data_IF_950704524876
#
_entry.id   IF_950704524876
#
_cell.length_a   1.000
_cell.length_b   1.000
_cell.length_c   1.000
_cell.angle_alpha   90.00
_cell.angle_beta   90.00
_cell.angle_gamma   90.00
#
_symmetry.space_group_name_H-M   'P 1'
#
loop_
_entity.id
_entity.type
_entity.pdbx_description
1 polymer ?
#
# COMPACT_ATOMS: atom_id res chain seq x y z
N UNK A 1 -23.85 -35.55 -41.15
CA UNK A 1 -23.32 -34.48 -40.57
C UNK A 1 -21.98 -34.70 -39.56
N UNK A 2 -20.94 -34.09 -40.50
CA UNK A 2 -19.36 -34.29 -39.88
C UNK A 2 -19.53 -33.40 -38.50
N UNK A 3 -19.31 -34.63 -37.25
CA UNK A 3 -20.05 -34.21 -36.02
C UNK A 3 -18.39 -33.42 -35.67
N UNK A 4 -17.18 -33.76 -36.58
CA UNK A 4 -15.89 -33.06 -35.85
C UNK A 4 -16.19 -31.71 -36.44
N UNK A 5 -16.59 -31.64 -37.81
CA UNK A 5 -16.72 -30.09 -38.35
C UNK A 5 -17.12 -29.12 -37.53
N UNK A 6 -18.35 -29.86 -36.75
CA UNK A 6 -18.79 -28.94 -36.17
C UNK A 6 -18.58 -28.95 -34.51
N UNK A 7 -17.75 -29.74 -34.17
CA UNK A 7 -16.62 -29.43 -32.60
C UNK A 7 -15.58 -28.67 -33.18
N UNK A 8 -15.17 -28.05 -34.37
CA UNK A 8 -14.35 -27.91 -34.46
C UNK A 8 -14.01 -26.08 -34.83
N UNK A 9 -15.78 -26.28 -35.67
CA UNK A 9 -16.04 -24.68 -35.64
C UNK A 9 -16.81 -24.07 -34.62
N UNK A 10 -17.33 -24.78 -33.34
CA UNK A 10 -17.95 -24.65 -31.91
C UNK A 10 -16.46 -24.35 -31.49
N UNK A 11 -15.19 -24.83 -31.31
CA UNK A 11 -14.47 -24.65 -30.58
C UNK A 11 -13.76 -23.43 -31.46
N UNK A 12 -13.34 -22.80 -32.47
CA UNK A 12 -12.86 -21.58 -33.06
C UNK A 12 -13.66 -20.66 -32.62
N UNK A 13 -15.04 -20.65 -32.35
CA UNK A 13 -15.72 -19.53 -31.96
C UNK A 13 -15.54 -19.60 -30.37
N UNK A 14 -15.40 -20.18 -29.84
CA UNK A 14 -14.94 -20.30 -28.71
C UNK A 14 -13.24 -19.57 -27.91
N UNK A 15 -12.64 -19.66 -28.30
CA UNK A 15 -11.43 -19.35 -29.11
C UNK A 15 -11.34 -17.60 -29.36
N UNK A 16 -12.08 -17.12 -30.38
CA UNK A 16 -12.22 -16.01 -30.62
C UNK A 16 -13.10 -15.43 -29.45
N UNK A 17 -14.13 -15.55 -29.06
CA UNK A 17 -14.96 -15.36 -27.76
C UNK A 17 -13.81 -15.14 -26.85
N UNK A 18 -13.31 -16.11 -26.62
CA UNK A 18 -12.25 -15.79 -25.37
C UNK A 18 -11.38 -14.59 -25.85
N UNK A 19 -10.22 -14.75 -27.08
CA UNK A 19 -9.84 -14.17 -27.59
C UNK A 19 -10.02 -12.28 -27.00
N UNK A 20 -11.58 -11.69 -27.75
CA UNK A 20 -12.33 -10.88 -27.79
C UNK A 20 -13.17 -10.22 -25.72
N UNK A 21 -12.64 -11.53 -25.39
CA UNK A 21 -12.69 -11.49 -24.10
C UNK A 21 -11.44 -10.53 -23.17
N UNK A 22 -10.27 -11.40 -23.52
CA UNK A 22 -9.05 -10.91 -22.98
C UNK A 22 -8.67 -9.88 -23.99
N UNK A 23 -9.02 -9.06 -24.22
CA UNK A 23 -8.65 -7.83 -25.45
C UNK A 23 -9.70 -6.66 -24.28
N UNK A 24 -10.87 -7.28 -24.26
CA UNK A 24 -11.61 -6.10 -23.67
C UNK A 24 -11.28 -6.29 -21.69
N UNK A 25 -10.83 -7.25 -21.33
CA UNK A 25 -10.34 -7.51 -20.07
C UNK A 25 -9.23 -7.26 -19.55
N UNK A 26 -8.12 -7.18 -20.28
CA UNK A 26 -7.11 -7.02 -20.41
C UNK A 26 -6.39 -5.59 -20.69
N UNK A 27 -6.19 -4.11 -19.75
CA UNK A 27 -5.77 -3.40 -20.21
C UNK A 27 -4.03 -3.44 -20.57
N UNK A 28 -3.05 -4.13 -20.43
CA UNK A 28 -1.88 -3.92 -20.43
C UNK A 28 -1.76 -5.07 -22.14
N UNK A 29 -1.36 -4.59 -22.84
CA UNK A 29 -1.34 -4.77 -24.41
C UNK A 29 -0.28 -6.42 -24.29
N UNK A 30 0.61 -5.36 -23.71
CA UNK A 30 1.82 -7.14 -23.21
C UNK A 30 1.33 -8.57 -22.69
N UNK A 31 0.21 -7.93 -21.36
CA UNK A 31 -0.80 -9.36 -20.52
C UNK A 31 -1.71 -9.63 -21.62
N UNK A 32 -2.70 -9.38 -22.67
CA UNK A 32 -3.22 -9.69 -23.35
C UNK A 32 -2.90 -9.85 -24.86
N UNK A 33 -1.56 -9.49 -25.21
CA UNK A 33 -1.01 -10.48 -25.90
C UNK A 33 -0.39 -12.16 -25.80
N UNK A 34 -0.22 -11.86 -24.37
CA UNK A 34 0.81 -13.39 -23.51
C UNK A 34 -0.67 -14.21 -23.22
N UNK A 35 -1.73 -13.90 -22.91
CA UNK A 35 -3.02 -14.68 -22.99
C UNK A 35 -3.63 -15.18 -23.98
N UNK A 36 -3.63 -13.96 -25.31
CA UNK A 36 -3.96 -14.70 -26.62
C UNK A 36 -2.94 -15.80 -27.04
N UNK A 37 -1.62 -15.31 -27.24
CA UNK A 37 -1.16 -16.57 -27.32
C UNK A 37 -1.01 -17.78 -26.51
N UNK A 38 -1.44 -17.62 -25.39
CA UNK A 38 -1.55 -18.84 -24.62
C UNK A 38 -2.77 -19.82 -25.04
N UNK A 39 -3.44 -18.90 -25.16
CA UNK A 39 -5.09 -19.39 -25.67
C UNK A 39 -5.00 -19.97 -26.99
N UNK A 40 -3.96 -19.01 -28.06
CA UNK A 40 -3.53 -19.88 -28.86
C UNK A 40 -3.22 -21.20 -29.23
N UNK A 41 -2.01 -21.05 -28.63
CA UNK A 41 -0.61 -22.33 -28.43
C UNK A 41 -0.59 -23.20 -27.99
N UNK A 42 -1.74 -23.29 -26.51
CA UNK A 42 -2.32 -24.20 -25.91
C UNK A 42 -3.63 -24.62 -25.85
N UNK A 43 -4.74 -25.18 -26.49
CA UNK A 43 -5.96 -25.13 -26.85
C UNK A 43 -6.06 -26.22 -25.58
N UNK A 44 -7.58 -25.47 -25.13
CA UNK A 44 -8.34 -26.04 -23.59
C UNK A 44 -7.21 -25.44 -22.36
N UNK A 45 -6.08 -25.60 -22.13
CA UNK A 45 -5.17 -25.52 -21.44
C UNK A 45 -5.12 -23.93 -20.87
N UNK A 46 -5.39 -23.15 -22.15
CA UNK A 46 -4.45 -21.49 -21.86
C UNK A 46 -6.24 -21.06 -21.57
N UNK A 47 -7.13 -21.83 -22.14
CA UNK A 47 -8.58 -20.79 -21.71
C UNK A 47 -8.52 -21.17 -20.29
N UNK A 48 -8.40 -22.59 -19.64
CA UNK A 48 -8.63 -22.67 -18.39
C UNK A 48 -7.60 -22.13 -17.54
N UNK A 49 -6.51 -21.33 -18.34
CA UNK A 49 -5.20 -20.96 -17.44
C UNK A 49 -5.74 -19.21 -17.48
N UNK A 50 -6.52 -18.67 -18.60
CA UNK A 50 -7.23 -17.18 -18.34
C UNK A 50 -8.29 -17.07 -17.58
N UNK A 51 -8.82 -17.89 -17.47
CA UNK A 51 -10.42 -18.21 -16.40
C UNK A 51 -10.01 -18.45 -15.36
N UNK A 52 -8.93 -18.85 -15.08
CA UNK A 52 -8.27 -19.10 -13.71
C UNK A 52 -7.38 -17.68 -13.17
N UNK A 53 -6.51 -17.44 -13.75
CA UNK A 53 -5.34 -16.50 -13.29
C UNK A 53 -5.18 -14.95 -14.26
N UNK A 54 -6.35 -14.99 -15.49
CA UNK A 54 -6.19 -13.60 -16.38
C UNK A 54 -7.02 -13.19 -15.95
N UNK A 55 -8.23 -13.20 -16.42
CA UNK A 55 -9.28 -12.37 -15.71
C UNK A 55 -8.67 -11.67 -14.47
N UNK A 56 -9.05 -10.22 -15.12
CA UNK A 56 -9.03 -9.30 -14.46
C UNK A 56 -10.19 -8.60 -13.89
N UNK A 57 -10.52 -9.34 -13.21
CA UNK A 57 -11.85 -8.31 -11.87
C UNK A 57 -12.06 -7.31 -11.16
N UNK A 58 -11.34 -6.10 -11.79
CA UNK A 58 -11.33 -4.95 -11.93
C UNK A 58 -12.83 -4.63 -12.51
N UNK A 59 -14.04 -5.03 -10.96
CA UNK A 59 -14.98 -5.00 -11.24
C UNK A 59 -15.17 -3.63 -10.84
N UNK A 60 -15.98 -2.91 -11.36
CA UNK A 60 -16.41 -1.43 -11.37
C UNK A 60 -17.47 -0.96 -10.08
N UNK A 61 -17.79 -3.27 -9.63
CA UNK A 61 -19.02 -3.08 -8.64
C UNK A 61 -18.32 -4.39 -6.98
N UNK A 62 -17.43 -4.37 -7.22
CA UNK A 62 -16.79 -4.78 -5.80
C UNK A 62 -17.28 -4.18 -4.48
N UNK A 63 -17.73 -3.07 -4.83
CA UNK A 63 -17.98 -1.92 -3.84
C UNK A 63 -19.32 -1.32 -4.27
N UNK A 64 -20.32 -0.85 -3.50
CA UNK A 64 -21.01 0.47 -3.27
C UNK A 64 -20.31 1.27 -2.15
N UNK A 65 -19.34 2.34 -3.01
CA UNK A 65 -18.61 3.95 -2.44
C UNK A 65 -19.73 4.15 -1.33
N UNK A 66 -20.85 4.33 -2.12
CA UNK A 66 -21.86 5.06 -2.01
C UNK A 66 -22.23 5.36 -0.30
N UNK A 67 -21.27 5.55 0.93
CA UNK A 67 -21.48 5.51 1.98
C UNK A 67 -22.40 7.19 2.13
N UNK A 68 -22.23 8.09 1.23
CA UNK A 68 -22.61 9.34 0.71
C UNK A 68 -22.91 9.67 0.20
N UNK A 69 -24.37 8.90 -0.74
CA UNK A 69 -24.71 9.10 -2.51
C UNK A 69 -26.03 9.98 -1.72
N UNK A 70 -26.39 10.55 -1.44
CA UNK A 70 -27.65 11.28 -0.59
C UNK A 70 -26.86 13.21 -0.57
N UNK A 71 -27.64 14.30 -0.57
CA UNK A 71 -27.61 15.21 0.05
C UNK A 71 -26.77 15.22 1.10
N UNK A 72 -26.47 14.27 2.42
CA UNK A 72 -25.06 14.53 3.23
C UNK A 72 -23.99 14.53 2.15
N UNK A 73 -23.45 13.78 1.55
CA UNK A 73 -21.85 13.86 0.81
C UNK A 73 -22.01 14.72 -0.10
N UNK A 74 -22.92 15.39 -1.06
CA UNK A 74 -23.32 16.91 -1.24
C UNK A 74 -22.03 17.78 -0.51
N UNK A 75 -22.66 17.23 0.96
CA UNK A 75 -22.50 18.39 1.59
C UNK A 75 -21.23 18.32 2.34
N UNK A 76 -20.48 17.27 3.13
CA UNK A 76 -19.16 16.95 2.92
C UNK A 76 -18.18 16.86 1.41
N UNK A 77 -18.75 16.76 0.60
CA UNK A 77 -18.02 17.62 -0.24
C UNK A 77 -17.40 19.04 -0.61
N UNK A 78 -18.95 19.54 -0.94
CA UNK A 78 -19.06 21.05 -0.51
C UNK A 78 -17.71 21.59 0.95
N UNK A 79 -18.20 21.02 2.17
CA UNK A 79 -17.04 21.17 3.12
C UNK A 79 -15.24 21.19 3.04
N UNK A 80 -15.21 19.99 2.42
CA UNK A 80 -13.83 19.38 1.57
C UNK A 80 -13.03 20.22 0.66
N UNK A 81 -13.69 20.83 0.16
CA UNK A 81 -13.68 21.74 -1.31
C UNK A 81 -13.26 22.99 -0.42
N UNK A 82 -13.79 23.44 0.89
CA UNK A 82 -14.23 25.01 1.14
C UNK A 82 -12.71 24.84 1.99
N UNK A 83 -12.36 23.37 2.41
CA UNK A 83 -10.83 23.46 3.49
C UNK A 83 -9.69 23.51 2.46
N UNK A 84 -9.98 22.64 1.94
CA UNK A 84 -8.60 22.85 0.22
C UNK A 84 -8.91 24.10 -0.17
N UNK A 85 -9.51 25.00 -0.80
CA UNK A 85 -9.13 26.27 -1.24
C UNK A 85 -9.09 26.93 0.04
N UNK A 86 -9.27 27.07 1.52
CA UNK A 86 -8.62 27.77 2.61
C UNK A 86 -7.20 27.67 2.97
N UNK A 87 -7.29 26.33 2.90
CA UNK A 87 -5.65 25.77 2.81
C UNK A 87 -4.71 26.10 1.74
N UNK A 88 -4.69 25.72 0.23
CA UNK A 88 -4.41 26.22 -0.72
C UNK A 88 -4.37 27.63 -1.02
N UNK A 89 -5.22 28.67 -0.37
CA UNK A 89 -5.23 30.25 -0.93
C UNK A 89 -4.36 30.99 0.47
N UNK A 90 -3.68 30.17 1.25
CA UNK A 90 -2.59 30.60 2.16
C UNK A 90 -1.19 30.14 1.60
N UNK A 91 -0.96 29.71 0.57
CA UNK A 91 0.09 29.39 -0.24
C UNK A 91 0.57 28.23 0.44
N UNK A 92 0.21 27.12 1.38
CA UNK A 92 0.72 26.05 2.62
C UNK A 92 1.42 25.05 2.04
N UNK A 93 1.09 24.82 0.85
CA UNK A 93 1.33 24.18 -0.07
C UNK A 93 2.10 23.71 -1.40
N UNK A 94 3.22 24.97 -1.08
CA UNK A 94 4.37 25.25 -2.56
C UNK A 94 3.99 24.97 -3.58
N UNK A 95 4.57 23.53 -4.27
CA UNK A 95 4.44 23.49 -5.59
C UNK A 95 3.08 22.40 -5.71
N UNK A 96 2.73 21.73 -4.54
CA UNK A 96 2.19 20.95 -5.14
C UNK A 96 0.62 20.64 -4.64
N UNK A 97 0.03 22.69 -5.00
CA UNK A 97 -1.67 22.44 -5.16
C UNK A 97 -2.14 20.95 -6.52
N UNK A 98 -1.28 21.06 -7.07
CA UNK A 98 -2.05 20.13 -8.53
C UNK A 98 -1.75 19.13 -8.03
N UNK A 99 -0.65 18.27 -7.18
CA UNK A 99 -1.06 16.93 -6.28
C UNK A 99 -1.69 17.08 -5.39
N UNK A 100 -2.36 17.80 -4.40
CA UNK A 100 -3.64 17.88 -3.41
C UNK A 100 -4.45 17.52 -4.16
N UNK A 101 -5.20 18.08 -5.64
CA UNK A 101 -6.42 18.38 -6.46
C UNK A 101 -6.33 17.10 -7.17
N UNK A 102 -5.24 16.17 -7.43
CA UNK A 102 -4.79 15.40 -7.94
C UNK A 102 -5.72 14.20 -6.89
N UNK A 103 -5.17 14.19 -6.16
CA UNK A 103 -5.84 13.45 -4.75
C UNK A 103 -7.15 13.48 -4.41
N UNK A 104 -7.49 14.54 -3.81
CA UNK A 104 -9.02 15.05 -3.91
C UNK A 104 -9.75 14.36 -4.31
N UNK A 105 -9.47 14.47 -5.88
CA UNK A 105 -10.36 14.48 -7.17
C UNK A 105 -10.76 12.68 -7.37
N UNK A 106 -9.59 11.88 -7.13
CA UNK A 106 -9.78 10.70 -7.59
C UNK A 106 -10.18 9.85 -6.14
N UNK A 107 -9.62 10.41 -5.28
CA UNK A 107 -10.30 9.56 -3.99
C UNK A 107 -10.99 9.84 -2.75
N UNK A 108 -11.27 11.29 -3.16
CA UNK A 108 -12.23 12.16 -2.20
C UNK A 108 -11.63 12.31 -0.79
N UNK A 109 -10.30 12.54 -0.89
CA UNK A 109 -9.17 12.26 0.46
C UNK A 109 -9.02 13.58 0.66
N UNK A 110 -9.21 14.25 1.67
CA UNK A 110 -9.62 15.67 1.79
C UNK A 110 -8.22 16.33 2.82
N UNK A 111 -7.79 17.56 2.07
CA UNK A 111 -6.72 18.17 2.89
C UNK A 111 -7.21 18.41 4.07
N UNK A 112 -6.07 18.00 5.53
CA UNK A 112 -5.97 18.41 6.56
C UNK A 112 -5.02 19.48 6.56
N UNK A 113 -5.15 19.97 7.91
CA UNK A 113 -3.49 21.42 8.34
C UNK A 113 -4.15 21.45 10.09
N UNK A 114 -4.07 20.35 10.41
CA UNK A 114 -4.26 20.34 11.80
C UNK A 114 -3.55 18.99 12.59
N UNK A 115 -3.12 18.71 11.25
CA UNK A 115 -2.35 17.14 12.05
C UNK A 115 -0.47 17.37 13.15
N UNK A 116 -0.95 16.10 13.38
CA UNK A 116 0.64 15.70 14.21
C UNK A 116 1.23 14.40 13.42
N UNK A 117 2.08 14.26 13.11
CA UNK A 117 2.78 13.33 12.90
C UNK A 117 4.27 13.12 13.24
N UNK A 118 4.27 11.22 13.87
CA UNK A 118 5.89 10.87 14.35
C UNK A 118 5.82 9.93 13.50
N UNK A 119 7.10 9.46 12.96
CA UNK A 119 7.72 8.94 12.43
C UNK A 119 8.28 8.13 13.62
N UNK A 120 7.66 6.82 13.19
CA UNK A 120 8.42 5.55 13.69
C UNK A 120 8.96 4.27 13.30
N UNK A 121 10.35 3.69 13.83
CA UNK A 121 11.29 3.44 12.92
C UNK A 121 11.32 2.11 13.39
N UNK A 122 11.32 1.07 12.46
CA UNK A 122 11.32 -0.77 13.02
C UNK A 122 10.00 -0.62 14.22
N UNK A 123 9.90 -2.15 14.48
CA UNK A 123 9.29 -2.26 15.64
C UNK A 123 9.36 -2.02 17.00
N UNK A 124 10.52 -1.69 17.67
CA UNK A 124 11.16 -1.36 18.47
C UNK A 124 10.67 0.45 19.57
N UNK A 125 10.18 1.33 17.62
CA UNK A 125 9.39 2.39 18.43
C UNK A 125 7.95 2.20 17.97
N UNK A 126 7.55 1.74 16.96
CA UNK A 126 6.35 1.28 16.45
C UNK A 126 5.19 0.37 17.38
N UNK A 127 5.53 -0.61 18.10
CA UNK A 127 4.48 -1.92 18.95
C UNK A 127 4.41 -0.67 20.13
N UNK A 128 5.48 0.23 21.44
CA UNK A 128 5.05 0.49 22.32
C UNK A 128 4.10 1.64 22.02
N UNK A 129 4.25 2.30 21.04
CA UNK A 129 3.20 3.43 21.16
C UNK A 129 1.95 3.14 20.30
N UNK A 130 1.91 1.90 19.85
CA UNK A 130 0.71 1.37 19.63
C UNK A 130 -0.08 0.77 21.31
N UNK A 131 0.66 0.39 21.54
CA UNK A 131 -0.18 -0.38 22.70
C UNK A 131 -0.45 0.82 23.75
N UNK A 132 0.56 1.83 24.17
CA UNK A 132 0.12 3.12 25.12
C UNK A 132 -1.14 3.70 24.34
N UNK A 133 -1.21 3.68 23.05
CA UNK A 133 -2.90 4.33 22.57
C UNK A 133 -3.84 3.00 22.58
N UNK A 134 -4.08 2.05 22.35
CA UNK A 134 -4.75 0.81 22.87
C UNK A 134 -5.11 0.92 24.04
N UNK A 135 -4.07 0.66 25.35
CA UNK A 135 -4.26 0.91 26.13
C UNK A 135 -5.19 2.06 27.06
N UNK A 136 -5.15 3.36 26.52
CA UNK A 136 -5.94 4.44 26.35
C UNK A 136 -7.06 5.08 25.87
N UNK A 137 -7.54 4.03 25.05
CA UNK A 137 -8.90 3.50 24.63
C UNK A 137 -9.73 3.93 25.20
N UNK A 138 -11.03 4.42 24.75
CA UNK A 138 -11.96 4.51 25.28
C UNK A 138 -13.41 3.86 24.80
N UNK A 139 -13.35 4.29 23.47
CA UNK A 139 -15.26 3.77 22.43
C UNK A 139 -14.88 2.97 21.55
N UNK A 140 -13.48 2.64 20.79
CA UNK A 140 -13.46 1.79 19.93
C UNK A 140 -11.78 1.47 18.79
N UNK A 141 -11.30 0.78 19.01
CA UNK A 141 -10.30 0.21 18.09
C UNK A 141 -10.76 -0.63 16.84
N UNK A 142 -10.23 -0.42 15.97
CA UNK A 142 -10.50 -0.64 14.56
C UNK A 142 -9.01 -0.62 13.79
N UNK A 143 -8.92 -2.59 13.69
CA UNK A 143 -7.52 -3.07 12.81
C UNK A 143 -7.71 -3.87 11.92
N UNK A 144 -6.61 -3.48 11.11
CA UNK A 144 -6.45 -3.86 9.49
C UNK A 144 -5.20 -4.35 9.19
N UNK A 145 -4.93 -5.33 8.76
CA UNK A 145 -3.50 -6.09 8.72
C UNK A 145 -3.99 -7.02 7.93
N UNK A 146 -2.77 -7.01 7.03
CA UNK A 146 -2.14 -7.95 6.09
C UNK A 146 -1.06 -9.00 6.35
N UNK A 147 -0.10 -8.53 7.33
CA UNK A 147 0.21 -10.35 7.90
C UNK A 147 0.27 -9.73 9.39
N UNK A 148 -0.42 -10.81 10.41
CA UNK A 148 -0.39 -10.75 12.12
C UNK A 148 0.17 -12.16 11.95
N UNK A 149 1.02 -11.90 12.74
CA UNK A 149 1.42 -13.54 13.35
C UNK A 149 1.16 -13.44 14.47
N UNK A 150 0.23 -14.38 14.79
CA UNK A 150 0.38 -14.74 16.59
C UNK A 150 1.27 -15.40 17.51
N UNK A 151 2.65 -14.56 16.94
CA UNK A 151 3.75 -14.95 18.15
C UNK A 151 3.72 -13.98 19.29
N UNK A 152 5.24 -13.87 19.41
CA UNK A 152 5.16 -13.12 21.09
C UNK A 152 4.38 -11.73 21.06
N UNK A 153 5.12 -10.68 20.37
CA UNK A 153 4.22 -9.42 19.78
C UNK A 153 2.41 -9.32 19.54
N UNK A 154 2.06 -10.69 18.50
CA UNK A 154 0.98 -10.70 18.57
C UNK A 154 0.03 -11.64 19.36
N UNK A 155 0.44 -11.88 19.90
CA UNK A 155 -0.02 -12.86 21.13
C UNK A 155 -0.46 -11.51 22.08
N UNK A 156 0.67 -10.95 22.36
CA UNK A 156 0.42 -9.39 23.33
C UNK A 156 -0.12 -8.42 22.95
N UNK A 157 -0.22 -8.02 21.52
CA UNK A 157 -1.65 -7.29 21.04
C UNK A 157 -2.62 -7.60 21.36
N UNK A 158 -2.86 -9.38 20.68
CA UNK A 158 -4.29 -9.93 20.84
C UNK A 158 -4.80 -9.63 22.00
N UNK A 159 -4.37 -9.86 23.54
CA UNK A 159 -4.67 -10.19 24.82
C UNK A 159 -4.53 -8.49 25.38
N UNK A 160 -3.99 -7.51 24.56
CA UNK A 160 -4.31 -6.01 24.85
C UNK A 160 -5.89 -5.74 24.51
N UNK A 161 -6.10 -6.50 22.89
CA UNK A 161 -7.38 -5.86 22.53
C UNK A 161 -8.50 -6.89 23.28
N UNK A 162 -8.41 -8.03 23.32
CA UNK A 162 -9.26 -8.82 24.27
C UNK A 162 -9.84 -7.93 25.72
N UNK A 163 -8.84 -7.19 26.54
CA UNK A 163 -8.75 -6.87 27.66
C UNK A 163 -9.74 -5.38 27.33
N UNK A 164 -9.15 -4.55 26.33
CA UNK A 164 -10.01 -3.43 25.82
C UNK A 164 -11.56 -3.83 26.08
N UNK A 165 -11.36 -4.47 24.86
CA UNK A 165 -13.07 -5.82 24.83
C UNK A 165 -13.95 -5.91 25.85
N UNK A 166 -13.38 -6.56 27.16
CA UNK A 166 -13.88 -6.96 28.37
C UNK A 166 -14.32 -5.67 28.97
N UNK A 167 -13.51 -4.44 28.91
CA UNK A 167 -13.75 -3.19 29.97
C UNK A 167 -14.97 -2.78 28.58
N UNK A 168 -15.36 -3.28 27.48
CA UNK A 168 -16.52 -2.75 27.37
C UNK A 168 -16.25 -1.62 25.74
N UNK A 169 -14.66 -1.76 25.35
CA UNK A 169 -14.26 -0.87 24.18
C UNK A 169 -14.33 -1.44 23.10
N UNK A 170 -15.24 -1.05 21.85
CA UNK A 170 -15.69 -1.72 20.65
C UNK A 170 -14.73 -1.92 19.64
N UNK A 171 -14.13 -3.29 19.76
CA UNK A 171 -12.95 -3.88 18.47
C UNK A 171 -13.16 -4.19 17.86
N UNK A 172 -12.81 -4.45 16.62
CA UNK A 172 -12.77 -4.18 15.34
C UNK A 172 -11.84 -5.07 14.85
N UNK A 173 -11.61 -6.12 14.08
CA UNK A 173 -10.18 -6.66 13.22
C UNK A 173 -10.89 -6.97 11.94
N UNK A 174 -10.24 -6.47 11.01
CA UNK A 174 -10.04 -7.56 9.17
C UNK A 174 -8.38 -7.54 9.53
N UNK A 175 -8.37 -9.11 8.68
CA UNK A 175 -7.00 -9.55 8.54
C UNK A 175 -6.93 -9.87 7.17
N UNK A 176 -6.08 -9.70 6.49
CA UNK A 176 -5.91 -10.30 5.07
C UNK A 176 -5.68 -12.08 5.41
N UNK A 177 -6.66 -12.57 4.89
CA UNK A 177 -6.85 -14.17 4.76
C UNK A 177 -5.72 -14.77 4.19
N UNK A 178 -5.01 -14.66 3.25
CA UNK A 178 -3.84 -15.33 3.10
C UNK A 178 -2.26 -14.80 3.74
N UNK A 179 -2.69 -13.59 3.92
CA UNK A 179 -1.11 -13.37 4.64
C UNK A 179 -1.21 -13.61 5.98
N UNK A 180 -2.30 -13.24 7.09
CA UNK A 180 -2.80 -13.84 8.28
C UNK A 180 -3.00 -15.17 8.49
N UNK A 181 -3.05 -15.64 7.46
CA UNK A 181 -3.23 -17.12 7.92
C UNK A 181 -3.31 -18.15 9.21
N UNK A 182 -1.74 -17.75 10.07
CA UNK A 182 -2.27 -18.39 11.11
C UNK A 182 -2.74 -17.97 12.04
N UNK A 183 -3.13 -16.43 11.74
CA UNK A 183 -4.31 -15.91 12.95
C UNK A 183 -5.77 -16.45 13.09
N UNK A 184 -5.94 -17.31 11.91
CA UNK A 184 -7.06 -18.09 12.13
C UNK A 184 -7.42 -18.83 13.35
N UNK A 185 -6.00 -19.14 13.97
CA UNK A 185 -6.18 -20.21 15.37
C UNK A 185 -6.57 -19.66 16.01
N UNK A 186 -6.65 -17.92 16.97
CA UNK A 186 -7.02 -16.93 17.39
C UNK A 186 -8.53 -16.55 17.52
N UNK A 187 -8.85 -16.36 15.88
CA UNK A 187 -10.28 -15.69 15.98
C UNK A 187 -11.60 -16.51 16.89
N UNK A 188 -11.28 -17.60 17.42
CA UNK A 188 -12.22 -18.07 17.95
C UNK A 188 -12.48 -17.45 19.45
N UNK A 189 -11.33 -17.49 19.57
CA UNK A 189 -10.54 -16.87 21.55
C UNK A 189 -10.54 -14.83 21.49
N UNK A 190 -10.42 -14.32 20.40
CA UNK A 190 -11.46 -13.05 20.05
C UNK A 190 -12.68 -12.71 20.03
N UNK A 191 -13.53 -13.46 19.13
CA UNK A 191 -14.77 -13.47 19.35
C UNK A 191 -15.57 -14.11 20.41
N UNK A 192 -14.90 -14.55 21.57
CA UNK A 192 -15.27 -15.15 22.22
C UNK A 192 -15.59 -14.26 23.62
N UNK A 193 -15.18 -12.84 23.64
CA UNK A 193 -14.97 -11.91 24.25
C UNK A 193 -16.31 -10.63 23.61
N UNK A 194 -16.39 -11.35 22.29
CA UNK A 194 -16.95 -9.93 21.79
C UNK A 194 -16.28 -8.81 20.82
N UNK A 195 -14.97 -9.25 20.57
CA UNK A 195 -14.69 -8.52 19.06
C UNK A 195 -15.09 -9.21 18.25
N UNK A 196 -15.60 -7.99 16.87
CA UNK A 196 -16.07 -9.18 15.59
C UNK A 196 -14.49 -8.65 14.73
N UNK A 197 -13.98 -9.84 14.40
CA UNK A 197 -13.31 -10.14 13.75
C UNK A 197 -13.62 -11.04 12.26
N UNK A 198 -12.93 -10.27 10.90
CA UNK A 198 -13.12 -10.87 9.92
C UNK A 198 -12.04 -11.07 9.03
N UNK A 199 -12.20 -11.92 7.69
CA UNK A 199 -10.97 -12.26 6.84
C UNK A 199 -11.80 -10.95 5.94
N UNK A 200 -10.46 -10.78 5.62
CA UNK A 200 -10.77 -9.66 4.22
C UNK A 200 -10.09 -10.42 2.94
N UNK A 201 -11.27 -10.60 1.86
CA UNK A 201 -11.43 -11.58 0.69
C UNK A 201 -11.32 -12.78 1.03
N UNK A 202 -12.05 -13.77 2.22
CA UNK A 202 -11.89 -14.93 2.44
C UNK A 202 -11.72 -16.18 0.78
N UNK A 203 -10.63 -17.08 1.20
CA UNK A 203 -10.24 -17.86 0.21
C UNK A 203 -11.17 -19.22 1.01
N UNK A 204 -12.16 -19.36 0.27
CA UNK A 204 -12.93 -21.01 0.58
C UNK A 204 -12.53 -22.13 -0.36
N UNK A 205 -11.69 -21.47 -1.41
CA UNK A 205 -10.95 -22.85 -2.02
C UNK A 205 -10.03 -22.12 -3.13
N UNK A 206 -8.92 -23.18 -2.47
CA UNK A 206 -7.75 -22.60 -3.07
C UNK A 206 -7.72 -22.71 -4.74
N UNK A 207 -7.95 -23.51 -5.58
CA UNK A 207 -8.02 -24.14 -6.56
C UNK A 207 -8.81 -22.86 -7.56
N UNK A 208 -9.17 -21.35 -7.31
CA UNK A 208 -9.55 -20.37 -8.11
C UNK A 208 -8.94 -19.44 -7.96
N UNK A 209 -7.75 -19.75 -8.60
CA UNK A 209 -6.82 -18.62 -8.16
C UNK A 209 -7.19 -16.73 -8.41
N UNK A 210 -7.92 -16.74 -9.14
CA UNK A 210 -7.99 -15.31 -9.17
C UNK A 210 -8.30 -15.01 -7.82
N UNK A 211 -8.67 -15.41 -7.15
CA UNK A 211 -9.12 -14.99 -5.61
C UNK A 211 -7.91 -14.52 -4.70
N UNK A 212 -6.45 -15.18 -4.99
CA UNK A 212 -5.56 -14.93 -4.70
C UNK A 212 -4.39 -13.79 -5.04
N UNK A 213 -5.29 -12.94 -6.17
CA UNK A 213 -4.83 -11.69 -6.53
C UNK A 213 -4.91 -10.75 -6.05
N UNK A 214 -6.20 -10.60 -5.25
CA UNK A 214 -6.53 -9.21 -4.47
C UNK A 214 -6.22 -9.31 -3.04
N UNK A 215 -5.50 -8.80 -2.57
CA UNK A 215 -5.22 -9.21 -1.60
C UNK A 215 -4.97 -7.71 -0.37
N UNK A 216 -5.32 -7.66 0.80
CA UNK A 216 -5.47 -6.30 1.55
C UNK A 216 -3.98 -6.09 1.93
N UNK A 217 -3.21 -5.58 1.49
CA UNK A 217 -1.86 -4.86 1.93
C UNK A 217 -1.70 -3.81 3.23
N UNK A 218 -2.79 -3.23 3.13
CA UNK A 218 -3.25 -2.52 4.51
C UNK A 218 -3.06 -3.13 5.64
N UNK A 219 -2.38 -1.42 6.44
CA UNK A 219 -1.74 -1.75 7.99
C UNK A 219 -2.35 -0.52 8.55
N UNK A 220 -3.79 -0.40 8.94
CA UNK A 220 -4.17 0.21 9.43
C UNK A 220 -4.42 0.44 10.81
N UNK A 221 -4.20 0.78 11.74
CA UNK A 221 -4.76 1.15 13.08
C UNK A 221 -5.78 2.59 13.33
N UNK A 222 -6.76 2.50 13.84
CA UNK A 222 -7.74 3.69 14.12
C UNK A 222 -8.07 3.83 15.32
N UNK A 223 -7.83 4.06 16.79
CA UNK A 223 -8.36 4.27 17.68
C UNK A 223 -9.53 5.50 18.19
N UNK A 224 -10.27 5.60 18.83
CA UNK A 224 -10.84 6.40 18.83
C UNK A 224 -11.45 7.81 17.97
N UNK A 225 -11.14 7.22 16.85
CA UNK A 225 -10.79 8.14 15.72
C UNK A 225 -9.95 9.79 15.86
N UNK A 226 -9.18 9.60 16.40
CA UNK A 226 -8.76 10.43 17.04
C UNK A 226 -6.79 10.17 16.72
N UNK A 227 -6.52 9.06 17.15
CA UNK A 227 -4.96 8.32 17.00
C UNK A 227 -5.55 7.02 16.04
N UNK A 228 -4.25 7.57 14.87
CA UNK A 228 -4.26 6.65 13.27
C UNK A 228 -2.87 5.67 13.38
N UNK A 229 -2.59 4.84 12.78
CA UNK A 229 -1.54 4.00 12.35
C UNK A 229 -0.95 3.92 11.08
N UNK A 230 0.14 3.95 10.64
CA UNK A 230 0.10 3.93 9.10
C UNK A 230 1.30 4.05 8.40
N UNK A 231 1.78 2.33 7.61
CA UNK A 231 3.31 2.01 7.25
C UNK A 231 3.19 0.68 6.82
N UNK A 232 4.88 0.31 6.97
CA UNK A 232 5.26 -0.74 6.02
C UNK A 232 5.27 -1.61 6.72
N UNK A 233 5.18 -1.39 8.66
CA UNK A 233 5.32 -2.31 9.58
C UNK A 233 4.19 -3.60 9.50
N UNK A 234 4.22 -4.22 9.95
CA UNK A 234 3.14 -5.70 9.87
C UNK A 234 3.15 -5.88 11.69
N UNK A 235 2.66 -6.78 12.19
CA UNK A 235 2.87 -7.70 13.32
C UNK A 235 3.66 -8.97 13.18
N UNK A 236 4.28 -8.70 13.65
CA UNK A 236 5.36 -10.25 13.85
C UNK A 236 6.62 -9.59 14.53
N UNK A 237 7.44 -10.36 15.49
CA UNK A 237 8.62 -10.58 15.94
C UNK A 237 9.36 -10.38 15.25
N UNK A 238 9.34 -10.32 13.53
CA UNK A 238 10.36 -10.01 12.87
C UNK A 238 11.12 -8.86 12.41
N UNK A 239 10.02 -8.14 13.48
CA UNK A 239 10.54 -6.22 12.90
C UNK A 239 11.01 -6.01 14.68
N UNK A 240 11.08 -6.59 15.41
CA UNK A 240 11.34 -6.41 17.00
C UNK A 240 13.17 -6.71 16.49
N UNK A 241 13.86 -5.36 16.28
CA UNK A 241 15.29 -5.80 16.34
C UNK A 241 16.21 -6.16 17.53
N UNK A 242 15.64 -6.71 18.40
CA UNK A 242 16.33 -7.04 19.59
C UNK A 242 17.28 -8.02 19.80
N UNK A 243 18.18 -8.27 20.77
CA UNK A 243 19.59 -9.32 20.45
C UNK A 243 18.13 -10.68 21.07
N UNK A 244 17.45 -10.59 21.35
CA UNK A 244 17.15 -12.26 21.86
C UNK A 244 15.97 -12.38 21.04
N UNK A 245 15.93 -12.05 19.86
CA UNK A 245 14.95 -12.01 18.57
C UNK A 245 15.17 -12.90 17.80
N UNK A 246 15.05 -14.38 17.34
CA UNK A 246 15.37 -14.76 17.05
C UNK A 246 15.41 -14.34 15.08
N UNK A 247 15.46 -13.60 15.07
CA UNK A 247 15.67 -12.48 13.72
C UNK A 247 16.73 -13.28 12.45
N UNK A 248 16.45 -13.70 11.81
CA UNK A 248 17.68 -13.92 10.66
C UNK A 248 18.67 -13.15 10.54
N UNK A 249 17.75 -11.57 10.08
CA UNK A 249 18.28 -10.48 9.81
C UNK A 249 17.96 -9.21 10.50
N UNK A 250 18.31 -8.11 10.20
CA UNK A 250 18.13 -6.61 11.05
C UNK A 250 16.53 -6.34 9.77
N UNK A 251 15.38 -5.85 10.50
CA UNK A 251 14.66 -5.49 10.12
C UNK A 251 14.66 -4.07 10.15
N UNK A 252 14.46 -3.39 8.59
CA UNK A 252 14.10 -1.81 8.81
C UNK A 252 13.09 -1.27 7.71
N UNK A 253 12.21 -0.52 8.76
CA UNK A 253 10.69 -0.23 8.06
C UNK A 253 10.44 1.12 8.78
N UNK A 254 9.53 1.70 8.46
CA UNK A 254 8.85 3.00 8.58
C UNK A 254 7.48 2.85 8.89
N UNK A 255 6.52 3.64 10.05
CA UNK A 255 5.50 3.55 10.21
C UNK A 255 5.40 5.07 10.54
N UNK A 256 3.70 5.60 10.29
CA UNK A 256 3.15 6.95 11.00
C UNK A 256 2.70 6.34 12.14
N UNK A 257 2.84 7.41 13.01
CA UNK A 257 1.57 7.73 14.15
C UNK A 257 0.59 9.04 13.62
N UNK A 258 -0.04 9.17 13.65
CA UNK A 258 -1.48 9.70 13.16
C UNK A 258 -2.21 10.65 14.26
N UNK A 259 -2.40 12.29 14.41
CA UNK A 259 -3.17 12.61 15.20
C UNK A 259 -3.90 13.65 14.40
N UNK A 260 -5.34 14.06 14.64
CA UNK A 260 -6.21 15.29 13.54
C UNK A 260 -6.67 14.52 12.65
N UNK A 261 -7.12 15.52 11.70
CA UNK A 261 -8.01 15.28 10.70
C UNK A 261 -7.72 14.16 9.49
N UNK A 262 -6.48 13.92 9.42
CA UNK A 262 -5.92 12.82 8.54
C UNK A 262 -6.51 11.33 8.92
N UNK A 263 -6.31 11.50 10.30
CA UNK A 263 -7.21 9.93 11.10
C UNK A 263 -8.31 9.91 10.38
N UNK A 264 -9.34 10.51 10.15
CA UNK A 264 -10.75 10.46 9.44
C UNK A 264 -10.92 9.77 8.22
N UNK A 265 -9.30 9.89 7.37
CA UNK A 265 -9.14 9.23 5.90
C UNK A 265 -8.74 7.95 6.41
N UNK A 266 -8.15 7.25 7.46
CA UNK A 266 -7.86 6.13 7.68
C UNK A 266 -9.35 5.39 8.36
N UNK A 267 -10.04 6.24 9.07
CA UNK A 267 -11.04 5.88 9.65
C UNK A 267 -12.59 5.31 8.40
N UNK A 268 -12.71 6.34 7.49
CA UNK A 268 -13.41 6.48 6.72
C UNK A 268 -13.11 5.11 5.50
N UNK A 269 -11.72 4.55 5.13
CA UNK A 269 -11.11 3.34 4.70
C UNK A 269 -11.31 1.81 5.24
N UNK A 270 -11.16 1.91 6.52
CA UNK A 270 -11.72 1.20 7.29
C UNK A 270 -12.73 0.45 7.23
N UNK A 271 -13.87 1.80 7.30
CA UNK A 271 -15.30 1.46 7.43
C UNK A 271 -15.86 0.34 5.89
N UNK A 272 -15.08 1.62 4.63
CA UNK A 272 -15.36 0.87 3.62
C UNK A 272 -14.97 -1.11 3.35
N UNK A 273 -14.00 -1.10 3.58
CA UNK A 273 -13.39 -2.76 4.20
C UNK A 273 -14.11 -3.12 5.12
N UNK A 274 -14.38 -2.82 5.99
CA UNK A 274 -15.63 -3.27 6.99
C UNK A 274 -16.62 -3.84 6.28
N UNK A 275 -17.10 -3.21 6.19
CA UNK A 275 -18.79 -2.75 5.00
C UNK A 275 -18.64 -3.98 3.97
N UNK A 276 -17.36 -4.40 3.18
CA UNK A 276 -17.35 -4.85 2.45
C UNK A 276 -16.97 -6.33 3.02
N UNK A 277 -16.24 -6.51 3.77
CA UNK A 277 -15.69 -8.10 4.26
C UNK A 277 -16.54 -8.73 5.63
N UNK A 278 -17.33 -7.94 6.09
CA UNK A 278 -17.80 -7.99 7.39
C UNK A 278 -19.51 -8.36 7.02
N UNK A 279 -20.65 -8.15 6.36
CA UNK A 279 -21.53 -8.44 5.69
C UNK A 279 -22.45 -6.95 6.71
N UNK A 280 -22.04 -6.90 7.49
CA UNK A 280 -22.74 -6.00 8.46
C UNK A 280 -22.19 -4.40 8.19
N UNK A 281 -23.13 -3.78 7.92
CA UNK A 281 -23.60 -2.18 7.80
C UNK A 281 -22.78 -1.15 8.94
N UNK A 282 -21.65 -1.24 8.69
CA UNK A 282 -21.28 -0.12 9.43
C UNK A 282 -21.76 1.52 8.95
N UNK A 283 -21.97 2.40 9.49
CA UNK A 283 -22.73 3.71 9.12
C UNK A 283 -22.00 4.80 9.65
N UNK A 284 -21.55 5.66 8.88
CA UNK A 284 -20.72 6.89 9.81
C UNK A 284 -21.23 7.52 11.17
N UNK A 285 -20.61 7.39 12.26
CA UNK A 285 -21.00 7.61 13.23
C UNK A 285 -20.16 9.10 13.96
N UNK A 286 -20.49 9.74 14.99
CA UNK A 286 -19.78 11.38 15.94
C UNK A 286 -18.74 10.97 16.14
N UNK A 287 -18.39 9.50 16.69
CA UNK A 287 -17.57 9.12 17.87
C UNK A 287 -16.44 8.72 17.00
N UNK A 288 -16.71 8.40 15.34
CA UNK A 288 -15.84 7.81 14.60
C UNK A 288 -14.81 8.83 14.01
N UNK A 289 -15.79 10.13 13.83
CA UNK A 289 -15.53 11.15 13.40
C UNK A 289 -15.52 12.52 14.35
N UNK A 290 -14.32 12.43 15.03
CA UNK A 290 -14.62 13.51 16.67
C UNK A 290 -14.24 14.82 15.58
N UNK A 291 -15.11 15.53 15.41
CA UNK A 291 -14.92 17.48 14.97
C UNK A 291 -14.70 18.24 16.14
N UNK A 292 -14.63 17.79 17.21
CA UNK A 292 -14.72 18.03 18.76
C UNK A 292 -13.44 18.83 19.30
N UNK A 293 -12.43 18.75 18.72
CA UNK A 293 -10.85 19.09 18.95
C UNK A 293 -10.84 20.99 18.69
N UNK A 294 -11.59 21.13 19.51
CA UNK A 294 -11.07 23.31 19.19
C UNK A 294 -9.89 23.44 19.35
N UNK A 295 -9.05 22.64 19.61
CA UNK A 295 -7.67 22.57 19.74
C UNK A 295 -6.63 21.65 18.31
N UNK A 296 -6.00 22.76 17.67
CA UNK A 296 -5.19 21.63 16.58
C UNK A 296 -4.80 20.62 17.05
N UNK A 297 -4.42 19.56 16.68
CA UNK A 297 -3.55 18.46 17.25
C UNK A 297 -2.07 18.68 17.03
N UNK A 298 -2.10 19.55 15.50
CA UNK A 298 -0.72 20.26 15.29
C UNK A 298 -0.91 21.05 13.80
N UNK A 299 0.15 21.17 13.10
CA UNK A 299 -0.38 22.16 12.38
C UNK A 299 0.13 21.51 10.86
N UNK A 300 0.73 20.10 10.78
CA UNK A 300 1.38 19.38 9.49
C UNK A 300 0.00 19.27 8.64
N UNK A 301 0.23 19.26 7.21
CA UNK A 301 -0.48 19.45 6.33
C UNK A 301 -0.31 17.97 5.16
N UNK A 302 -1.42 17.60 5.29
CA UNK A 302 -1.29 15.83 4.65
C UNK A 302 -2.70 15.45 4.28
N UNK A 303 -2.45 14.34 3.05
CA UNK A 303 -3.71 13.81 2.60
C UNK A 303 -3.29 12.11 2.93
N UNK A 304 -4.29 11.60 2.67
CA UNK A 304 -4.05 9.68 2.17
C UNK A 304 -4.25 9.73 1.13
N UNK A 305 -4.02 8.78 0.10
CA UNK A 305 -4.14 7.77 -0.95
C UNK A 305 -4.48 6.63 -0.32
N UNK A 306 -5.56 5.94 -0.73
CA UNK A 306 -5.78 4.46 -0.86
C UNK A 306 -6.03 4.42 -2.60
N UNK A 307 -5.31 3.04 -3.15
CA UNK A 307 -5.79 2.13 -4.11
C UNK A 307 -6.05 1.23 -3.45
N UNK A 308 -6.58 0.71 -4.92
CA UNK A 308 -6.70 -0.98 -5.53
C UNK A 308 -7.81 -1.35 -6.24
N UNK A 309 -8.09 -2.70 -6.51
CA UNK A 309 -8.57 -3.30 -8.03
C UNK A 309 -10.03 -2.65 -8.06
N UNK A 310 -10.45 -1.82 -6.92
CA UNK A 310 -11.92 -1.26 -6.85
C UNK A 310 -11.63 0.15 -6.95
N UNK A 311 -10.66 0.48 -7.67
CA UNK A 311 -10.14 2.10 -7.67
C UNK A 311 -10.26 2.15 -9.65
N UNK A 312 -10.57 2.96 -9.78
CA UNK A 312 -11.04 3.31 -11.60
C UNK A 312 -9.58 4.01 -12.61
N UNK A 313 -8.77 4.19 -11.23
CA UNK A 313 -7.32 4.27 -11.96
C UNK A 313 -6.74 3.87 -10.33
N UNK A 314 -5.43 3.39 -10.54
CA UNK A 314 -4.22 3.48 -9.94
C UNK A 314 -3.88 4.44 -9.31
N UNK A 315 -4.35 5.21 -8.67
CA UNK A 315 -4.60 6.74 -7.88
C UNK A 315 -3.17 6.45 -7.37
N UNK A 316 -2.66 5.47 -6.35
CA UNK A 316 -1.58 5.87 -5.60
C UNK A 316 0.06 5.91 -6.91
N UNK A 317 -0.18 5.24 -7.72
CA UNK A 317 0.92 5.45 -9.00
C UNK A 317 0.71 6.72 -9.81
N UNK A 318 -0.76 7.34 -9.79
CA UNK A 318 -0.88 8.87 -10.27
C UNK A 318 -0.43 9.38 -9.55
N UNK A 319 -0.45 9.30 -8.10
CA UNK A 319 0.28 10.44 -6.99
C UNK A 319 1.56 10.42 -7.26
N UNK A 320 2.37 8.82 -6.88
CA UNK A 320 4.04 9.30 -7.55
C UNK A 320 4.10 10.07 -8.39
N UNK A 321 3.62 9.85 -9.60
CA UNK A 321 4.08 10.16 -11.22
C UNK A 321 3.62 11.81 -11.23
N UNK A 322 2.72 12.21 -10.20
CA UNK A 322 2.33 13.47 -9.90
C UNK A 322 3.59 14.22 -8.77
N UNK A 323 3.92 13.37 -7.91
CA UNK A 323 5.18 14.13 -7.20
C UNK A 323 6.53 14.20 -7.65
N UNK A 324 6.98 12.76 -8.56
CA UNK A 324 8.36 12.47 -9.15
C UNK A 324 8.40 14.12 -10.07
N UNK A 325 7.27 14.34 -10.89
CA UNK A 325 7.37 15.62 -11.63
C UNK A 325 7.79 16.72 -11.59
N UNK A 326 7.07 16.63 -9.93
CA UNK A 326 7.05 18.20 -8.99
C UNK A 326 8.45 18.50 -8.75
N UNK A 327 9.47 17.56 -8.71
CA UNK A 327 10.98 17.58 -8.14
C UNK A 327 11.41 18.30 -8.81
N UNK A 328 12.46 19.33 -7.99
CA UNK A 328 13.09 20.42 -8.56
C UNK A 328 14.60 19.75 -7.89
N UNK A 329 15.33 19.09 -6.83
CA UNK A 329 16.40 19.48 -6.06
C UNK A 329 16.59 17.45 -5.97
N UNK A 330 15.92 17.00 -5.27
CA UNK A 330 16.21 15.36 -5.08
C UNK A 330 15.20 14.29 -4.69
N UNK A 331 15.05 13.21 -5.33
CA UNK A 331 14.35 12.66 -4.53
C UNK A 331 14.57 11.40 -3.83
N UNK A 332 14.64 11.08 -3.15
CA UNK A 332 14.93 9.69 -1.99
C UNK A 332 13.73 8.80 -2.16
N UNK A 333 14.01 7.61 -2.67
CA UNK A 333 12.93 6.60 -2.35
C UNK A 333 13.71 5.67 -1.78
N UNK A 334 12.74 4.96 -0.86
CA UNK A 334 13.11 3.48 -0.16
C UNK A 334 12.09 2.60 -0.60
N UNK A 335 12.27 1.36 -0.99
CA UNK A 335 11.23 0.15 -2.06
C UNK A 335 11.86 -0.96 -1.56
N UNK A 336 11.15 -2.10 -0.60
CA UNK A 336 11.99 -3.31 -1.02
C UNK A 336 11.58 -4.54 -2.05
N UNK A 337 10.83 -3.82 -2.74
CA UNK A 337 10.07 -4.47 -4.12
C UNK A 337 10.08 -3.40 -5.49
N UNK A 338 11.45 -3.08 -5.81
CA UNK A 338 11.30 -1.95 -6.74
C UNK A 338 11.35 -2.72 -8.57
N UNK A 339 9.97 -3.15 -9.01
CA UNK A 339 9.48 -3.40 -10.29
C UNK A 339 8.62 -2.30 -10.71
N UNK A 340 9.56 -1.35 -11.10
CA UNK A 340 8.30 0.19 -11.72
C UNK A 340 7.87 -0.72 -12.80
N UNK A 341 6.53 0.14 -12.97
CA UNK A 341 5.80 0.02 -14.59
C UNK A 341 7.02 0.84 -15.63
N UNK A 342 6.53 0.63 -16.84
CA UNK A 342 7.34 1.95 -18.04
C UNK A 342 7.04 3.17 -17.14
N UNK A 343 5.97 3.58 -16.98
CA UNK A 343 5.72 4.67 -16.37
C UNK A 343 6.83 5.58 -15.59
N UNK A 344 7.17 4.86 -13.88
CA UNK A 344 7.51 4.98 -12.93
C UNK A 344 8.88 5.01 -13.19
N UNK A 345 9.46 4.35 -14.47
CA UNK A 345 10.98 4.14 -14.76
C UNK A 345 11.40 5.42 -15.24
N UNK A 346 10.27 5.40 -16.75
CA UNK A 346 10.87 6.71 -17.86
C UNK A 346 10.61 7.84 -16.87
N UNK A 347 9.83 7.92 -15.86
CA UNK A 347 9.48 9.51 -15.35
C UNK A 347 11.05 9.18 -14.34
N UNK A 348 11.21 8.18 -13.63
CA UNK A 348 12.59 8.28 -12.83
C UNK A 348 14.05 9.03 -13.73
N UNK A 349 13.97 8.26 -15.13
CA UNK A 349 15.02 8.17 -16.03
C UNK A 349 14.88 9.98 -16.10
N UNK A 350 13.94 10.09 -16.70
CA UNK A 350 13.81 11.56 -17.40
C UNK A 350 13.95 12.66 -16.38
N UNK A 351 13.51 12.68 -14.97
CA UNK A 351 14.30 13.50 -13.74
C UNK A 351 15.43 13.55 -13.80
N UNK A 352 16.52 12.21 -13.52
CA UNK A 352 17.42 12.30 -13.39
C UNK A 352 17.98 13.23 -14.71
N UNK A 353 18.11 12.66 -16.07
CA UNK A 353 18.88 13.11 -17.14
C UNK A 353 18.53 14.70 -17.03
N UNK A 354 17.45 15.30 -16.14
CA UNK A 354 17.27 16.77 -15.92
C UNK A 354 17.83 17.19 -14.97
N UNK A 355 18.46 16.23 -14.48
CA UNK A 355 19.94 17.12 -13.29
C UNK A 355 19.10 17.30 -11.91
N UNK A 356 18.04 16.26 -11.58
CA UNK A 356 17.39 16.35 -10.30
C UNK A 356 18.35 14.80 -9.84
N UNK A 357 18.76 15.29 -8.61
CA UNK A 357 19.31 13.53 -7.66
C UNK A 357 18.23 12.56 -7.55
N UNK A 358 18.46 11.49 -8.42
CA UNK A 358 17.43 10.42 -7.59
C UNK A 358 18.30 9.45 -7.23
N UNK A 359 17.41 8.85 -5.83
CA UNK A 359 18.53 8.37 -4.90
C UNK A 359 16.94 6.86 -4.58
N UNK A 360 18.16 5.76 -5.06
CA UNK A 360 17.21 4.90 -5.05
C UNK A 360 17.87 3.89 -3.74
N UNK A 361 17.04 3.32 -2.81
CA UNK A 361 17.82 2.43 -1.74
C UNK A 361 17.07 1.38 -1.51
N UNK A 362 17.37 -0.05 -1.71
CA UNK A 362 16.55 -1.31 -2.01
C UNK A 362 17.57 -2.27 -1.19
N UNK A 363 16.68 -3.21 -0.82
CA UNK A 363 17.81 -4.82 -0.54
C UNK A 363 19.00 -5.04 -1.13
N UNK A 364 20.06 -5.39 -0.54
CA UNK A 364 20.85 -6.14 -0.87
C UNK A 364 21.06 -7.66 -0.63
N UNK A 365 20.18 -7.54 0.38
CA UNK A 365 19.60 -9.21 0.78
C UNK A 365 18.19 -9.42 0.66
N UNK A 366 17.19 -10.20 0.40
CA UNK A 366 15.78 -10.38 -0.29
C UNK A 366 15.52 -11.68 0.31
N UNK A 367 14.25 -11.71 0.65
CA UNK A 367 13.28 -13.42 0.84
C UNK A 367 13.16 -13.50 0.22
N UNK A 368 12.93 -13.24 -1.43
CA UNK A 368 12.88 -13.62 -2.63
C UNK A 368 14.08 -13.52 -4.04
N UNK A 369 14.57 -15.18 -4.14
CA UNK A 369 15.75 -14.89 -5.26
C UNK A 369 15.24 -13.93 -6.42
N UNK A 370 13.85 -14.81 -6.99
CA UNK A 370 13.55 -13.92 -7.99
C UNK A 370 13.09 -12.69 -8.15
N UNK A 371 12.53 -12.28 -6.98
CA UNK A 371 12.41 -10.60 -6.60
C UNK A 371 13.48 -9.64 -7.17
N UNK A 372 14.16 -10.42 -6.33
CA UNK A 372 15.66 -10.06 -6.41
C UNK A 372 16.33 -9.48 -7.94
N UNK A 373 16.39 -10.73 -8.47
CA UNK A 373 16.74 -10.93 -10.16
C UNK A 373 15.77 -9.43 -10.65
N UNK A 374 14.54 -9.71 -10.47
CA UNK A 374 13.52 -8.76 -11.05
C UNK A 374 13.69 -7.30 -10.66
N UNK A 375 14.21 -6.98 -9.81
CA UNK A 375 14.59 -6.00 -9.45
C UNK A 375 16.39 -5.20 -10.34
N UNK A 376 16.94 -6.25 -10.40
CA UNK A 376 18.02 -6.16 -11.01
C UNK A 376 18.35 -5.70 -12.30
N UNK A 377 17.08 -6.34 -12.97
CA UNK A 377 17.12 -6.12 -14.80
C UNK A 377 16.70 -4.70 -14.38
N UNK A 378 16.71 -3.97 -13.49
CA UNK A 378 15.94 -2.45 -13.65
C UNK A 378 17.23 -1.27 -13.64
N UNK A 379 18.60 -2.03 -13.25
CA UNK A 379 19.14 -1.18 -12.40
C UNK A 379 20.15 -0.28 -13.37
N UNK A 380 20.80 -1.31 -14.91
CA UNK A 380 21.34 -0.86 -15.77
C UNK A 380 20.86 0.21 -16.50
N UNK A 381 19.83 0.52 -16.80
CA UNK A 381 18.91 1.40 -17.21
C UNK A 381 18.95 3.06 -16.09
N UNK A 382 18.59 2.62 -15.09
CA UNK A 382 18.54 4.02 -13.95
C UNK A 382 20.15 4.49 -13.41
N UNK A 383 20.99 3.57 -13.47
CA UNK A 383 22.39 4.04 -12.83
C UNK A 383 22.73 4.45 -14.52
N UNK A 384 22.55 4.25 -15.41
CA UNK A 384 23.16 5.34 -17.13
C UNK A 384 22.60 6.46 -16.87
N UNK A 385 21.42 6.90 -16.26
CA UNK A 385 20.45 7.82 -16.36
C UNK A 385 21.28 8.56 -15.30
N UNK A 386 21.88 8.13 -14.51
CA UNK A 386 22.76 9.12 -13.59
C UNK A 386 22.04 9.00 -11.87
N UNK A 387 21.22 7.82 -12.06
CA UNK A 387 20.05 7.72 -11.12
C UNK A 387 20.95 7.10 -9.83
N UNK A 388 21.48 7.39 -8.55
CA UNK A 388 22.13 6.67 -8.13
C UNK A 388 21.29 5.65 -6.82
N UNK A 389 21.76 4.48 -7.39
CA UNK A 389 21.25 2.83 -6.50
C UNK A 389 22.01 2.64 -5.23
N UNK A 390 21.18 2.32 -4.28
CA UNK A 390 22.00 1.29 -2.90
C UNK A 390 21.29 0.45 -2.80
N UNK A 391 22.39 -0.76 -1.97
CA UNK A 391 21.90 -1.89 -1.60
C UNK A 391 21.70 -1.62 -0.19
N UNK A 392 20.76 -2.11 0.67
CA UNK A 392 20.96 -2.55 2.24
C UNK A 392 21.55 -3.36 2.42
N UNK A 393 22.83 -3.63 3.31
CA UNK A 393 23.34 -4.47 3.54
C UNK A 393 23.31 -5.04 5.51
N UNK A 394 22.87 -4.23 6.07
CA UNK A 394 23.01 -4.12 7.82
C UNK A 394 21.70 -5.43 7.79
N UNK A 395 20.79 -5.93 6.83
CA UNK A 395 19.78 -6.56 6.86
C UNK A 395 18.70 -6.65 5.88
N UNK A 396 17.12 -7.09 5.97
CA UNK A 396 16.13 -6.53 5.08
C UNK A 396 15.65 -5.11 5.44
N UNK A 397 15.38 -4.28 4.06
CA UNK A 397 15.16 -2.88 4.41
C UNK A 397 13.71 -3.38 3.55
N UNK A 398 12.34 -2.93 4.54
CA UNK A 398 11.03 -2.80 3.82
C UNK A 398 10.39 -1.57 4.27
N UNK A 399 10.87 -0.55 4.32
CA UNK A 399 10.46 0.82 4.04
C UNK A 399 9.94 1.09 2.69
N UNK A 400 8.77 1.29 2.70
CA UNK A 400 8.04 2.47 1.23
C UNK A 400 8.05 3.65 1.53
N UNK A 401 8.97 4.56 1.19
CA UNK A 401 9.04 5.89 1.55
C UNK A 401 9.76 6.59 0.19
N UNK A 402 9.30 7.48 0.44
CA UNK A 402 9.65 8.50 -1.09
C UNK A 402 9.80 10.23 -0.47
N UNK A 403 10.80 11.03 -0.50
CA UNK A 403 10.91 12.04 0.14
C UNK A 403 10.94 13.13 -1.25
N UNK A 404 10.36 14.34 -1.89
CA UNK A 404 10.70 14.89 -2.54
C UNK A 404 11.50 16.29 -1.90
N UNK A 405 12.37 16.69 -2.55
CA UNK A 405 13.21 18.31 -2.25
C UNK A 405 12.92 18.30 -0.91
N UNK A 406 12.64 17.32 0.23
CA UNK A 406 12.93 17.39 1.55
C UNK A 406 11.59 18.29 2.14
N UNK A 407 10.58 18.39 1.25
CA UNK A 407 9.30 19.17 1.31
C UNK A 407 7.78 18.36 1.50
N UNK A 408 8.08 17.30 0.96
CA UNK A 408 7.04 16.22 0.85
C UNK A 408 7.58 15.07 1.80
N UNK A 409 7.29 14.43 2.56
CA UNK A 409 6.91 13.02 2.79
C UNK A 409 5.98 12.15 2.52
N UNK A 410 6.56 11.07 2.15
CA UNK A 410 5.30 10.14 1.56
C UNK A 410 5.77 9.06 2.00
N UNK A 411 4.94 7.85 2.82
CA UNK A 411 4.83 6.85 3.97
C UNK A 411 3.46 5.77 3.47
N UNK A 412 3.69 4.56 3.72
CA UNK A 412 2.69 3.72 3.05
C UNK A 412 3.09 2.40 2.65
N UNK A 413 2.11 1.95 2.44
CA UNK A 413 1.98 0.62 2.19
C UNK A 413 2.69 -0.32 0.96
N UNK A 414 2.39 0.72 -0.37
CA UNK A 414 2.81 0.57 -1.58
C UNK A 414 4.14 -0.08 -1.67
N UNK A 415 4.52 -1.28 -2.59
CA UNK A 415 5.33 -1.38 -3.23
C UNK A 415 5.93 -0.39 -4.66
N UNK A 416 6.58 0.03 -4.74
CA UNK A 416 6.76 -0.28 -6.36
C UNK A 416 6.77 -0.57 -7.29
N UNK A 417 5.87 -1.79 -7.33
CA UNK A 417 5.76 -2.58 -8.25
C UNK A 417 3.82 -2.51 -8.80
N UNK A 418 3.92 -3.75 -10.09
CA UNK A 418 2.78 -3.69 -10.57
C UNK A 418 1.66 -4.49 -9.60
N UNK A 419 2.48 -4.91 -8.72
CA UNK A 419 0.46 -5.45 -7.76
C UNK A 419 0.33 -4.56 -6.73
N UNK A 420 1.16 -3.81 -6.59
CA UNK A 420 0.87 -2.59 -5.16
C UNK A 420 -0.15 -1.42 -6.04
N UNK A 421 -0.07 -1.44 -7.33
CA UNK A 421 -0.54 -0.47 -8.12
C UNK A 421 -1.60 -0.76 -8.62
N UNK A 422 -2.11 -2.29 -9.55
CA UNK A 422 -2.84 -3.00 -10.28
C UNK A 422 -4.09 -4.00 -8.96
N UNK A 423 -3.45 -4.54 -8.13
CA UNK A 423 -4.28 -5.95 -7.44
C UNK A 423 -4.30 -5.57 -6.10
N UNK A 424 -3.50 -4.92 -5.38
CA UNK A 424 -3.71 -5.07 -3.87
C UNK A 424 -4.48 -3.93 -3.50
N UNK A 425 -4.87 -3.60 -2.26
CA UNK A 425 -5.28 -3.00 -1.59
C UNK A 425 -4.51 -2.08 -0.95
N UNK A 426 -3.51 -0.88 -1.24
CA UNK A 426 -2.70 -0.35 -0.32
C UNK A 426 -3.38 1.29 0.13
N UNK A 427 -2.48 1.76 0.88
CA UNK A 427 -2.56 3.01 1.77
C UNK A 427 -1.59 3.88 2.06
N UNK A 428 -0.96 4.97 1.50
CA UNK A 428 -0.34 5.96 1.52
C UNK A 428 -0.54 7.22 2.14
N UNK A 429 0.16 7.92 3.23
CA UNK A 429 0.25 9.19 3.44
C UNK A 429 1.20 9.86 2.75
N UNK A 430 0.57 10.95 2.50
CA UNK A 430 1.27 12.42 1.68
C UNK A 430 1.39 13.68 2.51
N UNK A 431 2.57 14.04 3.58
CA UNK A 431 2.42 14.89 4.44
C UNK A 431 3.47 15.85 3.79
N UNK A 432 2.81 17.23 3.63
CA UNK A 432 3.54 18.47 2.80
C UNK A 432 4.29 19.42 4.13
N UNK A 433 5.08 18.72 4.28
CA UNK A 433 5.94 19.22 5.56
C UNK A 433 7.48 19.04 5.28
N UNK A 434 8.31 20.37 5.61
CA UNK A 434 9.64 20.48 5.78
C UNK A 434 10.33 19.59 6.55
N UNK A 435 9.92 20.01 7.95
CA UNK A 435 10.20 18.90 9.33
C UNK A 435 10.57 17.64 8.85
N UNK A 436 9.19 17.09 9.09
CA UNK A 436 8.94 15.67 8.57
C UNK A 436 9.74 15.38 7.42
N UNK A 437 9.53 15.64 6.62
CA UNK A 437 10.13 15.18 4.71
C UNK A 437 12.12 15.79 5.69
N UNK A 438 12.41 16.43 6.13
CA UNK A 438 13.91 15.94 6.46
C UNK A 438 13.95 15.13 7.33
N UNK A 439 13.08 14.80 8.83
CA UNK A 439 13.54 13.81 9.49
C UNK A 439 13.30 12.67 8.54
N UNK A 440 12.89 12.06 7.77
CA UNK A 440 12.49 11.12 7.14
C UNK A 440 13.65 10.92 6.13
N UNK A 441 13.81 12.05 5.34
CA UNK A 441 15.43 12.30 4.52
C UNK A 441 16.40 11.42 5.43
N UNK A 442 16.63 12.26 6.99
CA UNK A 442 18.02 11.74 7.62
C UNK A 442 17.66 10.38 8.19
N UNK A 443 16.40 9.99 7.66
CA UNK A 443 16.40 8.43 8.21
C UNK A 443 17.04 7.72 7.44
N UNK A 444 16.77 7.98 6.06
CA UNK A 444 16.79 7.69 4.44
C UNK A 444 18.87 7.60 4.56
N UNK A 445 19.48 8.71 5.14
CA UNK A 445 20.92 9.19 4.84
C UNK A 445 22.01 7.66 5.79
N UNK A 446 20.69 8.32 7.10
CA UNK A 446 21.28 7.21 8.34
C UNK A 446 21.40 5.20 7.36
N UNK A 447 20.27 4.98 7.17
CA UNK A 447 20.33 3.79 6.39
C UNK A 447 21.43 3.73 5.17
N UNK A 448 21.50 4.74 5.15
CA UNK A 448 22.77 4.60 3.75
C UNK A 448 24.54 4.30 4.00
N UNK A 449 24.40 4.66 5.67
CA UNK A 449 25.77 4.18 6.09
C UNK A 449 25.87 2.62 6.20
N UNK A 450 24.71 2.17 6.12
CA UNK A 450 24.74 0.45 6.51
C UNK A 450 24.46 -0.20 4.92
N UNK A 451 24.62 0.77 3.79
CA UNK A 451 24.54 0.64 2.50
C UNK A 451 25.60 0.59 1.62
N UNK A 452 25.85 -0.15 0.57
CA UNK A 452 26.69 -0.42 -0.42
C UNK A 452 25.77 0.55 -1.77
N UNK A 453 26.82 1.32 -2.07
CA UNK A 453 26.46 2.08 -3.89
C UNK A 453 26.95 1.40 -4.79
N UNK A 454 25.96 1.42 -5.64
CA UNK A 454 25.95 0.38 -7.06
C UNK A 454 27.04 1.24 -8.03
N UNK A 455 28.24 1.20 -8.73
CA UNK A 455 28.66 1.63 -9.85
C UNK A 455 28.13 1.38 -11.28
N UNK A 456 28.33 1.62 -11.88
CA UNK A 456 27.54 1.36 -13.20
C UNK A 456 28.97 0.54 -13.75
N UNK A 457 30.41 0.82 -13.76
CA UNK A 457 31.29 0.60 -14.68
C UNK A 457 31.42 -1.34 -14.09
N UNK A 458 31.24 -1.50 -12.61
CA UNK A 458 31.53 -2.59 -11.98
C UNK A 458 30.31 -3.42 -12.09
N UNK A 459 28.85 -3.02 -11.86
CA UNK A 459 27.94 -3.36 -12.51
C UNK A 459 27.48 -4.14 -13.85
N UNK A 460 28.34 -3.25 -14.88
CA UNK A 460 28.30 -4.09 -16.10
C UNK A 460 29.24 -5.11 -16.14
N UNK A 461 30.27 -5.14 -15.25
CA UNK A 461 30.98 -6.18 -15.13
C UNK A 461 31.00 -7.79 -14.40
N UNK A 462 29.82 -7.41 -14.11
CA UNK A 462 29.05 -8.76 -13.69
C UNK A 462 29.03 -9.90 -14.30
N UNK A 463 29.28 -11.24 -14.08
CA UNK A 463 28.88 -12.67 -14.65
C UNK A 463 28.34 -12.63 -15.71
N UNK A 464 28.23 -13.06 -16.89
CA UNK A 464 27.67 -12.93 -18.33
C UNK A 464 25.85 -13.74 -17.22
N UNK A 465 26.60 -15.24 -16.99
CA UNK A 465 24.91 -15.67 -16.20
C UNK A 465 23.88 -14.60 -15.31
N UNK A 466 24.83 -14.05 -14.84
CA UNK A 466 23.63 -13.02 -13.67
C UNK A 466 23.19 -11.87 -14.66
N UNK A 467 23.85 -11.41 -16.06
CA UNK A 467 23.33 -10.29 -16.90
C UNK A 467 21.85 -10.92 -17.76
N UNK A 468 22.31 -12.51 -17.70
CA UNK A 468 21.20 -13.19 -18.26
C UNK A 468 20.13 -13.65 -18.23
N UNK A 469 20.16 -13.19 -16.83
CA UNK A 469 19.23 -13.74 -15.95
C UNK A 469 18.03 -12.06 -15.77
N UNK A 470 19.00 -11.38 -14.97
CA UNK A 470 18.61 -9.85 -15.41
C UNK A 470 17.78 -9.32 -16.73
#
# INVERSE_FOLDING_TARGET
MNWILIFELIYILIIIAVCIRIIFDTRSSTKAAAYILLVIFLPILGILIYFTVGINYRKRKLYNKNLFADELGDRVFAFIRKNRDRIIGKGLLNKYDGLADLVLNQNFSPLSDDNEVDILLNGEEKFPEVFKAIEAARHHIHVEYYIFEPDRIGLEFIDLLIRKSEEGVKVRFIFDDFGSHPLRRQVKRMRNVGIEVYPFYEIKLFFFANRMNYRNHRKIIVIDGETGFLGGINVSDRYLNLPESQNKYFWRDTHLKLRGSIVHSLQYIFIVDWNFCSKQRLEPDRHFFSMNSQEKSGHKIGQIVASGPDSDAPFILQSFCKAISLAKEEILITNPYFIPNPTIMDLLLVTALSGVKVKLLVPGISDSRLVNIANHSHFTELLSAGVEVYTYSKGFIHAKTMVIDADLAIVGTANMDYRSFDLNFEVNALIYDEELANELRQAFYQDLKDSDKLDLETWNKRPIYLQVLD
#
